data_IF_744607628033
#
_entry.id   IF_744607628033
#
_cell.length_a   1.000
_cell.length_b   1.000
_cell.length_c   1.000
_cell.angle_alpha   90.00
_cell.angle_beta   90.00
_cell.angle_gamma   90.00
#
_symmetry.space_group_name_H-M   'P 1'
#
loop_
_entity.id
_entity.type
_entity.pdbx_description
1 polymer ?
#
# COMPACT_ATOMS: atom_id res chain seq x y z
N UNK A 1 -30.62 -9.31 4.55
CA UNK A 1 -31.12 -10.60 5.56
C UNK A 1 -29.41 -10.43 6.26
N UNK A 2 -30.48 -10.87 7.53
CA UNK A 2 -28.92 -10.83 8.62
C UNK A 2 -28.95 -12.75 8.77
N UNK A 3 -28.02 -13.05 8.76
CA UNK A 3 -27.53 -14.08 8.96
C UNK A 3 -26.71 -13.98 9.88
N UNK A 4 -27.47 -15.27 11.29
CA UNK A 4 -26.39 -15.58 12.38
C UNK A 4 -25.95 -16.84 12.12
N UNK A 5 -24.96 -17.14 12.68
CA UNK A 5 -24.64 -18.29 12.57
C UNK A 5 -23.40 -19.07 13.82
N UNK A 6 -23.16 -20.33 14.48
CA UNK A 6 -21.78 -20.03 15.03
C UNK A 6 -20.85 -20.81 14.43
N UNK A 7 -19.68 -20.54 14.87
CA UNK A 7 -18.36 -21.95 14.26
C UNK A 7 -17.28 -22.34 15.65
N UNK A 8 -16.44 -23.05 16.09
CA UNK A 8 -15.84 -23.53 17.02
C UNK A 8 -14.49 -22.19 16.62
N UNK A 9 -14.07 -21.71 15.57
CA UNK A 9 -13.12 -21.21 15.51
C UNK A 9 -13.39 -19.85 14.08
N UNK A 10 -12.98 -18.14 14.35
CA UNK A 10 -13.08 -17.47 13.42
C UNK A 10 -12.12 -16.57 12.84
N UNK A 11 -11.50 -17.05 12.02
CA UNK A 11 -10.54 -15.69 11.11
C UNK A 11 -10.90 -15.22 10.51
N UNK A 12 -10.35 -13.58 10.70
CA UNK A 12 -10.56 -12.55 10.40
C UNK A 12 -9.75 -12.30 9.82
N UNK A 13 -9.97 -11.63 7.63
CA UNK A 13 -9.38 -11.63 6.95
C UNK A 13 -9.64 -10.20 6.70
N UNK A 14 -9.95 -9.03 7.44
CA UNK A 14 -10.73 -7.41 7.20
C UNK A 14 -9.51 -6.63 6.40
N UNK A 15 -8.62 -7.13 6.31
CA UNK A 15 -7.60 -5.76 5.45
C UNK A 15 -7.75 -4.87 6.05
N UNK A 16 -7.76 -3.55 5.50
CA UNK A 16 -7.63 -1.90 5.73
C UNK A 16 -9.22 -1.54 6.37
N UNK A 17 -10.14 -2.04 6.43
CA UNK A 17 -11.18 -1.99 6.63
C UNK A 17 -11.73 -1.65 8.41
N UNK A 18 -11.16 -2.42 9.40
CA UNK A 18 -10.99 -1.95 10.57
C UNK A 18 -11.23 -0.49 11.67
N UNK A 19 -12.32 0.03 11.40
CA UNK A 19 -11.91 1.61 11.75
C UNK A 19 -11.14 2.44 10.62
N UNK A 20 -10.83 2.25 9.48
CA UNK A 20 -10.28 2.34 8.40
C UNK A 20 -10.39 4.08 8.22
N UNK A 21 -9.20 4.94 7.86
CA UNK A 21 -8.98 5.71 7.78
C UNK A 21 -8.12 5.93 6.72
N UNK A 22 -8.38 6.71 5.57
CA UNK A 22 -7.93 7.35 4.23
C UNK A 22 -7.35 8.66 4.67
N UNK A 23 -6.12 8.85 3.89
CA UNK A 23 -5.27 10.29 3.96
C UNK A 23 -5.29 10.16 2.85
N UNK A 24 -5.45 11.81 2.32
CA UNK A 24 -4.98 11.89 1.31
C UNK A 24 -4.85 13.71 1.33
N UNK A 25 -3.23 13.87 0.77
CA UNK A 25 -2.46 14.80 1.29
C UNK A 25 -3.37 15.39 3.03
N UNK A 26 -3.65 16.58 3.20
CA UNK A 26 -4.21 17.21 4.07
C UNK A 26 -5.52 16.55 4.27
N UNK A 27 -6.44 15.62 3.83
CA UNK A 27 -7.65 15.32 4.04
C UNK A 27 -7.66 14.11 4.14
N UNK A 28 -8.75 13.94 5.53
CA UNK A 28 -9.19 12.73 6.18
C UNK A 28 -10.50 12.24 5.80
N UNK A 29 -10.81 10.65 5.36
CA UNK A 29 -12.15 10.40 5.43
C UNK A 29 -12.22 8.84 5.73
N UNK A 30 -13.11 8.43 6.64
CA UNK A 30 -13.47 7.21 6.94
C UNK A 30 -13.36 5.79 5.66
N UNK A 31 -12.73 5.66 5.44
CA UNK A 31 -12.91 4.04 4.72
C UNK A 31 -11.71 3.18 4.67
N UNK A 32 -12.25 1.88 4.06
CA UNK A 32 -11.21 0.73 3.97
C UNK A 32 -10.40 0.71 2.40
N UNK A 33 -11.27 1.40 1.86
CA UNK A 33 -10.44 1.43 0.24
C UNK A 33 -11.15 2.66 -0.21
N UNK A 34 -10.48 3.36 -1.44
CA UNK A 34 -11.47 4.37 -1.85
C UNK A 34 -12.86 3.85 -2.39
N UNK A 35 -13.91 4.61 -2.03
CA UNK A 35 -15.69 4.34 -2.23
C UNK A 35 -15.85 3.74 -1.14
N UNK A 36 -14.89 2.85 -0.77
CA UNK A 36 -15.77 1.58 0.38
C UNK A 36 -15.71 2.29 2.03
N UNK A 37 -16.67 1.88 2.41
CA UNK A 37 -16.86 2.59 4.27
C UNK A 37 -15.86 1.67 4.58
N UNK A 38 -15.40 2.38 6.01
CA UNK A 38 -14.54 1.55 7.44
C UNK A 38 -15.70 0.44 8.09
N UNK A 39 -15.42 -0.41 8.18
CA UNK A 39 -16.10 -1.67 9.10
C UNK A 39 -15.69 -1.06 10.63
N UNK A 40 -17.15 -0.79 11.02
CA UNK A 40 -16.94 -0.24 12.71
C UNK A 40 -17.71 -1.03 13.49
N UNK A 41 -17.21 -0.74 14.88
CA UNK A 41 -18.03 -2.03 15.57
C UNK A 41 -17.11 -3.27 16.11
N UNK A 42 -16.60 -3.90 15.26
CA UNK A 42 -15.89 -5.24 15.27
C UNK A 42 -14.46 -4.81 16.42
N UNK A 43 -13.89 -4.10 16.14
CA UNK A 43 -12.74 -3.94 16.74
C UNK A 43 -12.81 -3.07 18.76
N UNK A 44 -14.35 -2.72 18.45
CA UNK A 44 -14.55 -2.41 19.83
C UNK A 44 -15.19 -3.56 20.57
N UNK A 45 -15.48 -4.25 19.95
CA UNK A 45 -16.46 -5.79 20.45
C UNK A 45 -15.08 -6.71 20.61
N UNK A 46 -14.05 -6.59 19.76
CA UNK A 46 -12.67 -7.21 20.08
C UNK A 46 -11.51 -6.92 21.51
N UNK A 47 -11.92 -5.52 21.62
CA UNK A 47 -11.68 -5.41 22.90
C UNK A 47 -11.99 -5.58 24.19
N UNK A 48 -13.67 -5.43 23.93
CA UNK A 48 -14.37 -5.91 24.99
C UNK A 48 -14.33 -7.11 25.75
N UNK A 49 -13.94 -8.62 24.26
CA UNK A 49 -13.13 -9.99 24.56
C UNK A 49 -11.65 -9.81 25.46
N UNK A 50 -11.24 -8.95 25.32
CA UNK A 50 -9.60 -9.08 25.87
C UNK A 50 -8.97 -9.01 25.20
N UNK A 51 -9.21 -8.60 23.59
CA UNK A 51 -8.29 -8.37 22.97
C UNK A 51 -7.28 -7.18 22.81
N UNK A 52 -5.95 -7.20 22.46
CA UNK A 52 -5.21 -5.57 22.45
C UNK A 52 -5.51 -5.61 20.96
N UNK A 53 -5.36 -4.01 20.63
CA UNK A 53 -5.79 -3.48 19.43
C UNK A 53 -4.74 -2.51 19.20
N UNK A 54 -4.28 -2.35 17.61
CA UNK A 54 -3.60 -0.89 17.62
C UNK A 54 -3.40 -0.36 16.33
N UNK A 55 -3.24 0.78 16.21
CA UNK A 55 -3.55 1.48 14.37
C UNK A 55 -1.65 1.05 13.75
N UNK A 56 -2.21 -0.02 12.70
CA UNK A 56 -1.22 0.52 11.56
C UNK A 56 -1.37 1.10 10.76
N UNK A 57 -0.41 1.92 10.16
CA UNK A 57 -0.52 2.58 8.69
C UNK A 57 0.03 1.75 7.79
N UNK A 58 -0.70 2.01 6.34
CA UNK A 58 0.30 1.57 5.17
C UNK A 58 -0.14 2.63 4.50
N UNK A 59 1.21 2.57 3.45
CA UNK A 59 1.09 3.53 2.28
C UNK A 59 0.61 2.94 0.42
N UNK A 60 0.13 3.87 -0.01
CA UNK A 60 -0.61 3.55 -1.63
C UNK A 60 0.44 4.18 -2.47
N UNK A 61 1.17 3.54 -3.68
CA UNK A 61 1.72 4.24 -4.49
C UNK A 61 0.88 5.38 -4.75
N UNK A 62 1.24 6.21 -5.49
CA UNK A 62 0.47 6.84 -6.55
C UNK A 62 0.50 6.46 -7.90
N UNK A 63 -0.99 6.67 -8.23
CA UNK A 63 -1.53 6.24 -9.67
C UNK A 63 -1.03 7.56 -11.22
N UNK A 64 -0.59 7.05 -11.64
CA UNK A 64 0.00 8.21 -12.86
C UNK A 64 -0.86 7.64 -13.59
N UNK A 65 -0.98 8.62 -14.95
CA UNK A 65 -1.15 8.50 -16.13
C UNK A 65 -0.01 7.88 -16.80
N UNK A 66 -0.08 6.94 -17.56
CA UNK A 66 0.59 6.19 -18.30
C UNK A 66 0.63 7.10 -19.46
N UNK A 67 -0.25 7.61 -20.09
CA UNK A 67 0.53 8.63 -21.28
C UNK A 67 0.74 9.55 -21.21
N UNK A 68 1.29 10.37 -19.78
CA UNK A 68 2.19 11.37 -19.08
C UNK A 68 3.66 11.01 -19.14
N UNK A 69 3.76 9.49 -19.14
CA UNK A 69 5.17 8.73 -18.79
C UNK A 69 5.91 8.72 -20.28
N UNK A 70 7.30 8.92 -20.16
CA UNK A 70 8.53 8.84 -21.20
C UNK A 70 8.31 7.74 -20.89
N UNK A 71 7.79 6.63 -21.51
CA UNK A 71 8.57 4.94 -21.46
C UNK A 71 10.16 4.83 -21.76
N UNK A 72 10.27 5.36 -22.55
CA UNK A 72 11.44 5.30 -23.76
C UNK A 72 13.04 5.74 -22.38
N UNK A 73 12.53 6.47 -21.41
CA UNK A 73 13.80 6.94 -20.12
C UNK A 73 13.75 5.71 -19.21
N UNK A 74 12.63 4.58 -19.20
CA UNK A 74 12.75 3.34 -18.33
C UNK A 74 13.33 2.32 -18.68
N UNK A 75 13.80 1.74 -17.79
CA UNK A 75 14.52 0.04 -18.13
C UNK A 75 13.34 -0.77 -18.28
N UNK A 76 13.52 -1.51 -18.94
CA UNK A 76 12.09 -2.78 -19.29
C UNK A 76 13.34 -3.54 -18.45
N UNK A 77 12.15 -4.50 -17.55
CA UNK A 77 12.36 -5.54 -17.16
C UNK A 77 11.18 -6.13 -17.48
N UNK A 78 11.65 -7.46 -18.64
CA UNK A 78 11.01 -8.79 -18.53
C UNK A 78 10.68 -9.38 -17.26
N UNK A 79 9.48 -10.52 -17.67
CA UNK A 79 9.02 -11.24 -16.57
C UNK A 79 10.38 -12.35 -16.93
N UNK A 80 10.09 -13.74 -16.07
CA UNK A 80 10.66 -14.81 -16.25
C UNK A 80 11.00 -15.57 -17.11
N UNK A 81 11.89 -16.34 -17.76
CA UNK A 81 12.05 -16.72 -19.19
C UNK A 81 11.46 -18.38 -18.99
N UNK A 82 11.60 -18.88 -17.09
CA UNK A 82 10.89 -19.96 -17.25
C UNK A 82 9.36 -19.55 -16.29
N UNK A 83 8.42 -19.33 -16.41
CA UNK A 83 7.40 -19.04 -16.02
C UNK A 83 6.82 -20.08 -15.52
N UNK A 84 7.02 -19.84 -13.69
CA UNK A 84 6.57 -20.62 -12.70
C UNK A 84 4.93 -20.39 -12.63
N UNK A 85 4.60 -21.53 -11.76
CA UNK A 85 3.07 -21.23 -11.45
C UNK A 85 2.81 -21.49 -9.73
N UNK A 86 1.81 -20.75 -9.18
CA UNK A 86 1.29 -20.62 -7.79
C UNK A 86 0.28 -21.60 -7.76
N UNK A 87 -0.04 -21.89 -8.40
CA UNK A 87 -0.61 -23.10 -7.96
C UNK A 87 -0.34 -24.72 -8.25
N UNK A 88 -0.56 -25.56 -7.18
CA UNK A 88 -0.17 -26.98 -6.98
C UNK A 88 -1.28 -27.86 -7.91
N UNK A 89 -2.32 -27.55 -8.75
CA UNK A 89 -3.15 -27.56 -9.58
C UNK A 89 -2.53 -27.81 -11.04
N UNK A 90 -3.37 -28.62 -12.02
CA UNK A 90 -2.78 -28.43 -13.33
C UNK A 90 -3.58 -27.11 -14.02
N UNK A 91 -2.78 -26.09 -14.49
CA UNK A 91 -3.25 -24.62 -14.94
C UNK A 91 -2.65 -24.24 -16.13
N UNK A 92 -3.33 -23.42 -17.15
CA UNK A 92 -2.09 -23.28 -18.32
C UNK A 92 -1.31 -22.56 -17.65
N UNK A 93 -0.15 -23.16 -18.70
CA UNK A 93 0.68 -22.34 -18.95
C UNK A 93 0.82 -20.98 -19.61
N UNK A 94 1.00 -19.84 -18.57
CA UNK A 94 1.10 -18.25 -19.08
C UNK A 94 2.14 -18.05 -20.61
N UNK A 95 1.14 -17.69 -21.06
CA UNK A 95 1.69 -17.21 -22.99
C UNK A 95 2.08 -15.85 -23.17
N UNK A 96 1.37 -15.17 -22.25
CA UNK A 96 2.23 -13.82 -22.71
C UNK A 96 2.63 -12.91 -21.19
N UNK A 97 3.49 -11.78 -20.74
CA UNK A 97 3.86 -11.75 -19.97
C UNK A 97 3.75 -10.22 -20.27
N UNK A 98 3.44 -9.55 -18.92
CA UNK A 98 3.90 -7.70 -19.10
C UNK A 98 4.92 -7.29 -18.55
N UNK A 99 6.28 -6.60 -19.48
CA UNK A 99 6.96 -6.56 -18.44
C UNK A 99 6.85 -5.06 -17.24
N UNK A 100 7.67 -4.62 -16.73
CA UNK A 100 7.91 -3.68 -15.89
C UNK A 100 8.82 -2.90 -16.33
N UNK A 101 8.63 -1.41 -15.63
CA UNK A 101 9.45 -0.57 -16.31
C UNK A 101 10.13 0.15 -15.05
N UNK A 102 11.51 -0.02 -15.24
CA UNK A 102 12.05 0.32 -13.81
C UNK A 102 12.53 2.03 -14.29
N UNK A 103 12.66 3.05 -13.26
CA UNK A 103 13.10 4.15 -12.86
C UNK A 103 13.43 4.56 -11.84
N UNK A 104 14.36 5.33 -11.66
CA UNK A 104 15.17 6.40 -10.58
C UNK A 104 14.60 6.92 -9.94
N UNK A 105 14.76 7.25 -8.21
CA UNK A 105 14.93 9.06 -8.26
C UNK A 105 16.19 9.49 -8.51
N UNK A 106 15.87 10.54 -8.42
CA UNK A 106 16.89 11.90 -8.55
C UNK A 106 17.20 12.52 -7.36
N UNK A 107 18.58 13.57 -6.51
CA UNK A 107 18.34 14.09 -5.92
C UNK A 107 17.82 15.65 -6.04
N UNK A 108 17.53 15.82 -6.89
CA UNK A 108 16.32 16.95 -7.16
C UNK A 108 14.89 16.40 -7.35
N UNK A 109 14.52 15.19 -7.33
CA UNK A 109 13.53 14.05 -6.84
C UNK A 109 12.89 14.17 -5.48
N UNK A 110 13.99 14.18 -4.86
CA UNK A 110 14.46 14.01 -3.24
C UNK A 110 13.81 15.23 -2.68
N UNK A 111 14.77 16.52 -3.24
CA UNK A 111 14.89 18.01 -3.08
C UNK A 111 12.77 18.49 -3.00
N UNK A 112 13.05 18.12 -3.65
CA UNK A 112 11.19 18.47 -4.67
C UNK A 112 10.28 17.71 -3.45
N UNK A 113 10.06 16.46 -3.47
CA UNK A 113 9.50 15.46 -2.13
C UNK A 113 10.00 16.04 -0.25
N UNK A 114 10.65 16.49 -0.68
CA UNK A 114 11.00 16.69 0.91
C UNK A 114 10.33 18.37 1.80
N UNK A 115 10.00 19.16 0.22
CA UNK A 115 9.14 20.17 0.54
C UNK A 115 7.89 20.07 0.60
N UNK A 116 7.37 18.77 0.76
CA UNK A 116 5.65 18.41 0.84
C UNK A 116 6.31 18.02 2.23
N UNK A 117 7.35 17.65 2.79
CA UNK A 117 7.11 17.12 4.62
C UNK A 117 6.39 17.35 5.34
N UNK A 118 6.34 18.64 5.34
CA UNK A 118 5.46 19.28 6.41
C UNK A 118 3.97 19.25 6.23
N UNK A 119 3.99 18.92 4.83
CA UNK A 119 2.19 18.96 4.62
C UNK A 119 1.86 17.44 4.63
N UNK A 120 3.08 16.73 4.45
CA UNK A 120 2.77 15.22 5.04
C UNK A 120 1.72 14.56 6.31
N UNK A 121 0.87 14.18 6.17
CA UNK A 121 0.27 13.37 7.53
C UNK A 121 0.97 12.66 8.09
N UNK A 122 2.17 12.26 7.58
CA UNK A 122 3.29 11.39 8.26
C UNK A 122 4.16 12.07 9.53
N UNK A 123 4.74 12.81 9.06
CA UNK A 123 5.65 13.84 9.36
C UNK A 123 4.66 15.09 10.35
N UNK A 124 3.84 15.82 9.94
CA UNK A 124 2.60 16.03 10.53
C UNK A 124 2.00 16.01 11.82
N UNK A 125 2.16 15.03 12.30
CA UNK A 125 1.56 14.19 13.30
C UNK A 125 0.02 13.70 13.19
N UNK A 126 -0.31 13.58 12.08
CA UNK A 126 -1.95 13.58 11.83
C UNK A 126 -2.22 11.83 11.64
N UNK A 127 -1.42 11.43 11.33
CA UNK A 127 -0.83 9.73 11.54
C UNK A 127 -0.54 9.04 12.21
N UNK A 128 -0.85 8.60 13.08
CA UNK A 128 -1.13 8.15 14.61
C UNK A 128 -0.93 6.14 14.45
N UNK A 129 0.06 5.48 13.39
CA UNK A 129 0.07 4.40 13.88
C UNK A 129 1.77 4.15 13.46
N UNK A 130 1.80 2.84 13.63
CA UNK A 130 3.20 1.77 13.21
C UNK A 130 3.10 1.48 11.60
N UNK A 131 3.66 1.66 10.83
CA UNK A 131 3.94 1.37 9.68
C UNK A 131 4.21 -0.37 9.38
N UNK A 132 3.75 -1.12 8.57
CA UNK A 132 4.32 -2.63 9.26
C UNK A 132 5.84 -2.26 8.01
N UNK A 133 6.60 -3.23 8.13
CA UNK A 133 8.38 -3.28 8.20
C UNK A 133 8.06 -2.93 6.53
N UNK A 134 7.41 -3.67 5.93
CA UNK A 134 7.52 -3.49 4.46
C UNK A 134 6.70 -3.13 3.09
N UNK A 135 6.21 -2.06 4.41
CA UNK A 135 5.07 -1.32 3.71
C UNK A 135 5.68 0.34 3.78
N UNK A 136 6.90 0.88 3.78
CA UNK A 136 7.43 1.98 3.56
C UNK A 136 6.86 3.05 2.88
N UNK A 137 6.45 4.73 2.80
CA UNK A 137 5.83 5.25 1.81
C UNK A 137 7.03 5.75 1.18
N UNK A 138 6.56 6.69 0.10
CA UNK A 138 8.40 6.65 -0.30
C UNK A 138 9.17 8.47 0.39
N UNK A 139 8.11 8.88 1.28
CA UNK A 139 8.31 9.81 2.57
C UNK A 139 9.05 9.12 3.18
N UNK A 140 8.68 7.98 4.01
CA UNK A 140 9.64 7.31 4.83
C UNK A 140 11.62 6.86 3.72
N UNK A 141 10.92 6.13 2.76
CA UNK A 141 12.33 5.83 1.98
C UNK A 141 13.01 7.06 1.90
N UNK A 142 12.66 8.26 1.77
CA UNK A 142 13.65 9.39 1.42
C UNK A 142 14.41 9.81 2.44
N UNK A 143 13.64 10.57 3.69
CA UNK A 143 13.80 10.33 4.81
C UNK A 143 14.86 8.92 5.38
N UNK A 144 14.87 8.29 5.11
CA UNK A 144 15.39 7.32 5.82
C UNK A 144 17.21 6.61 4.99
N UNK A 145 16.69 7.06 3.51
CA UNK A 145 17.61 6.71 2.80
C UNK A 145 18.15 8.01 1.63
N UNK A 146 18.20 9.00 1.92
CA UNK A 146 18.47 10.11 1.87
C UNK A 146 19.57 10.52 0.46
N UNK A 147 20.66 9.75 0.69
CA UNK A 147 22.07 9.45 0.28
C UNK A 147 22.05 8.28 -1.14
N UNK A 148 20.68 8.00 -1.04
CA UNK A 148 20.60 6.86 -2.57
C UNK A 148 19.62 6.77 -3.42
N UNK A 149 19.47 6.32 -4.68
CA UNK A 149 18.72 6.70 -5.27
C UNK A 149 17.54 5.17 -5.27
N UNK A 150 16.81 5.66 -5.33
CA UNK A 150 15.49 4.63 -4.91
C UNK A 150 14.71 4.62 -6.39
N UNK A 151 14.87 2.66 -6.54
CA UNK A 151 14.54 2.68 -7.86
C UNK A 151 12.38 2.79 -7.71
N UNK A 152 12.02 2.72 -8.59
CA UNK A 152 10.48 2.71 -8.49
C UNK A 152 10.29 1.83 -9.66
N UNK A 153 9.10 0.64 -9.92
CA UNK A 153 9.01 0.14 -10.50
C UNK A 153 7.60 -0.02 -10.44
N UNK A 154 7.02 0.05 -12.09
CA UNK A 154 5.57 0.03 -12.67
C UNK A 154 5.32 -1.00 -13.66
N UNK A 155 4.13 -1.74 -13.35
CA UNK A 155 3.66 -2.20 -14.20
C UNK A 155 2.62 -1.98 -15.35
#
# INVERSE_FOLDING_TARGET
MCIRDSSKSVVLTNGTFLNGLIHIGEKQFGGGRAGERASKGITEQLVQLGFESGRMKTGTPPRLDGRSLDWSKMEVQDGDKEVGKFSYTDTPKLTKQHPCHVTYTSPEVHETLKEGFDRSPMFNGRIRGLGPRYCPSIEDKIDRFADRDLSLIHI
#
